data_IF_604972157307
#
_entry.id   IF_604972157307
#
_cell.length_a   1.000
_cell.length_b   1.000
_cell.length_c   1.000
_cell.angle_alpha   90.00
_cell.angle_beta   90.00
_cell.angle_gamma   90.00
#
_symmetry.space_group_name_H-M   'P 1'
#
loop_
_entity.id
_entity.type
_entity.pdbx_description
1 polymer ?
#
# COMPACT_ATOMS: atom_id res chain seq x y z
N UNK A 1 17.82 -18.98 1.09
CA UNK A 1 18.33 -18.26 0.59
C UNK A 1 18.06 -16.60 0.82
N UNK A 2 18.46 -16.03 2.18
CA UNK A 2 18.29 -14.70 2.89
C UNK A 2 19.61 -14.44 3.26
N UNK A 3 20.12 -15.04 3.94
CA UNK A 3 22.11 -14.58 4.32
C UNK A 3 23.05 -14.07 3.44
N UNK A 4 22.44 -13.41 2.00
CA UNK A 4 23.38 -12.52 1.49
C UNK A 4 23.42 -11.04 1.98
N UNK A 5 22.12 -10.39 2.42
CA UNK A 5 21.62 -9.25 2.75
C UNK A 5 22.08 -8.78 3.64
N UNK A 6 23.19 -9.11 4.38
CA UNK A 6 23.72 -8.79 5.97
C UNK A 6 25.09 -8.52 5.66
N UNK A 7 25.90 -8.16 4.63
CA UNK A 7 27.45 -8.55 4.55
C UNK A 7 27.86 -6.79 4.04
N UNK A 8 27.08 -5.70 3.57
CA UNK A 8 27.60 -4.66 3.41
C UNK A 8 27.24 -3.47 4.22
N UNK A 9 26.54 -3.86 5.81
CA UNK A 9 26.28 -2.40 6.71
C UNK A 9 27.70 -2.06 7.21
N UNK A 10 29.00 -2.26 7.28
CA UNK A 10 29.61 -2.00 7.53
C UNK A 10 30.28 -0.67 7.32
N UNK A 11 29.23 0.32 7.31
CA UNK A 11 29.59 1.63 7.61
C UNK A 11 29.18 2.28 8.72
N UNK A 12 29.64 2.90 9.76
CA UNK A 12 29.61 3.32 10.95
C UNK A 12 28.53 4.57 11.23
N UNK A 13 27.62 4.68 10.53
CA UNK A 13 25.93 5.33 10.89
C UNK A 13 25.10 5.01 11.97
N UNK A 14 24.73 5.59 12.78
CA UNK A 14 24.08 5.00 13.34
C UNK A 14 22.84 5.27 12.97
N UNK A 15 22.48 4.52 12.14
CA UNK A 15 21.14 4.67 11.01
C UNK A 15 20.51 3.66 10.93
N UNK A 16 18.97 3.68 10.88
CA UNK A 16 17.63 2.64 10.53
C UNK A 16 17.17 2.81 8.94
N UNK A 17 17.90 1.65 8.51
CA UNK A 17 17.50 1.38 7.18
C UNK A 17 16.15 1.29 6.58
N UNK A 18 15.26 1.98 6.16
CA UNK A 18 13.83 1.14 5.66
C UNK A 18 14.36 0.22 4.81
N UNK A 19 12.98 -0.76 5.56
CA UNK A 19 12.97 -2.22 4.40
C UNK A 19 12.19 -1.97 3.31
N UNK A 20 11.75 -0.95 2.95
CA UNK A 20 11.00 -0.41 1.63
C UNK A 20 11.99 0.31 0.77
N UNK A 21 12.49 0.91 1.04
CA UNK A 21 13.19 1.86 -0.15
C UNK A 21 14.91 1.93 0.00
N UNK A 22 15.38 1.17 1.51
CA UNK A 22 16.89 0.94 1.77
C UNK A 22 16.95 2.35 1.95
N UNK A 23 16.81 2.86 2.11
CA UNK A 23 17.17 4.43 2.74
C UNK A 23 17.53 4.79 4.27
N UNK A 24 18.65 5.04 4.70
CA UNK A 24 19.10 5.61 5.80
C UNK A 24 18.48 6.14 6.65
N UNK A 25 17.56 6.21 8.11
CA UNK A 25 17.24 6.98 8.39
C UNK A 25 17.88 7.16 10.02
N UNK A 26 17.86 8.44 10.65
CA UNK A 26 18.03 8.41 12.02
C UNK A 26 17.76 7.42 13.01
N UNK A 27 18.71 7.10 13.97
CA UNK A 27 18.19 6.62 15.06
C UNK A 27 16.65 6.60 15.45
N UNK A 28 16.10 6.43 15.71
CA UNK A 28 14.68 6.51 16.54
C UNK A 28 13.27 6.80 15.62
N UNK A 29 14.04 7.22 14.00
CA UNK A 29 12.75 8.04 13.40
C UNK A 29 11.34 6.67 12.89
N UNK A 30 10.63 7.04 13.02
CA UNK A 30 9.23 6.41 13.29
C UNK A 30 8.91 6.06 11.90
N UNK A 31 8.70 7.07 11.03
CA UNK A 31 8.84 6.90 9.58
C UNK A 31 9.73 7.27 8.67
N UNK A 32 9.43 6.89 7.44
CA UNK A 32 11.04 7.00 6.47
C UNK A 32 10.27 8.08 6.00
N UNK A 33 11.86 8.96 6.08
CA UNK A 33 11.50 10.34 5.23
C UNK A 33 11.80 10.69 3.31
N UNK A 34 12.01 9.39 2.98
CA UNK A 34 11.86 9.53 1.72
C UNK A 34 10.68 8.73 1.20
N UNK A 35 10.13 7.47 1.80
CA UNK A 35 9.06 6.91 1.21
C UNK A 35 7.90 6.72 2.11
N UNK A 36 7.80 7.32 3.39
CA UNK A 36 6.39 7.49 4.35
C UNK A 36 6.35 6.23 5.01
N UNK A 37 7.35 5.42 4.19
CA UNK A 37 7.33 3.85 4.95
C UNK A 37 6.99 4.09 6.48
N UNK A 38 5.77 3.14 7.74
CA UNK A 38 6.04 3.31 8.96
C UNK A 38 6.94 2.29 9.45
N UNK A 39 7.95 2.49 10.00
CA UNK A 39 9.31 1.72 10.40
C UNK A 39 9.36 1.12 11.40
N UNK A 40 8.20 2.25 12.91
CA UNK A 40 8.33 1.25 13.71
C UNK A 40 6.89 0.14 14.16
N UNK A 41 6.48 -0.01 12.82
CA UNK A 41 5.26 -1.42 12.76
C UNK A 41 5.48 -2.19 11.44
N UNK A 42 5.31 -3.68 11.69
CA UNK A 42 4.78 -4.72 10.82
C UNK A 42 4.41 -4.17 9.21
N UNK A 43 4.57 -4.65 8.17
CA UNK A 43 3.82 -4.47 6.91
C UNK A 43 2.62 -4.40 6.85
N UNK A 44 1.85 -5.77 7.60
CA UNK A 44 0.38 -5.90 7.64
C UNK A 44 -0.16 -5.06 9.05
N UNK A 45 0.47 -4.04 9.54
CA UNK A 45 -0.07 -3.20 10.80
C UNK A 45 0.28 -1.68 9.78
N UNK A 46 0.96 -1.30 8.41
CA UNK A 46 0.88 -0.33 8.17
C UNK A 46 -0.42 0.68 8.34
N UNK A 47 -0.35 1.89 8.64
CA UNK A 47 -1.42 2.21 8.64
C UNK A 47 -1.71 3.35 7.59
N UNK A 48 -3.18 2.81 6.23
CA UNK A 48 -3.25 3.26 5.17
C UNK A 48 -3.75 4.51 5.20
N UNK A 49 -3.92 5.50 6.13
CA UNK A 49 -4.59 6.39 6.38
C UNK A 49 -6.09 6.95 6.09
N UNK A 50 -6.71 5.46 5.88
CA UNK A 50 -8.05 5.49 5.37
C UNK A 50 -8.44 4.75 6.52
N UNK A 51 -9.94 5.51 7.04
CA UNK A 51 -10.35 4.42 7.89
C UNK A 51 -10.91 2.97 8.00
N UNK A 52 -11.16 2.24 8.56
CA UNK A 52 -11.31 1.16 7.58
C UNK A 52 -13.05 1.24 6.97
N UNK A 53 -13.51 1.74 7.36
CA UNK A 53 -15.09 2.09 7.11
C UNK A 53 -14.59 2.66 5.64
N UNK A 54 -14.10 3.75 5.63
CA UNK A 54 -13.87 4.67 4.28
C UNK A 54 -12.78 3.80 3.21
N UNK A 55 -12.70 2.63 3.63
CA UNK A 55 -11.88 1.37 2.60
C UNK A 55 -12.47 1.03 2.10
N UNK A 56 -14.13 0.13 2.36
CA UNK A 56 -14.86 -0.88 1.92
C UNK A 56 -16.08 -0.11 1.08
N UNK A 57 -16.16 1.57 1.42
CA UNK A 57 -17.10 2.19 0.82
C UNK A 57 -16.57 2.59 -0.86
N UNK A 58 -14.96 2.52 -0.90
CA UNK A 58 -14.59 3.02 -1.87
C UNK A 58 -15.03 1.57 -3.06
N UNK A 59 -14.49 0.24 -2.54
CA UNK A 59 -14.46 -0.92 -2.90
C UNK A 59 -16.13 -1.35 -3.32
N UNK A 60 -16.89 -1.01 -2.94
CA UNK A 60 -18.17 -1.12 -3.21
C UNK A 60 -18.88 -0.33 -4.48
N UNK A 61 -18.18 0.94 -4.22
CA UNK A 61 -18.93 1.81 -5.08
C UNK A 61 -17.84 1.16 -6.66
N UNK A 62 -16.71 0.72 -6.52
CA UNK A 62 -15.78 0.55 -7.71
C UNK A 62 -16.65 -0.77 -8.58
N UNK A 63 -16.98 -1.62 -7.50
CA UNK A 63 -17.50 -2.56 -7.70
C UNK A 63 -19.38 -2.58 -8.39
N UNK A 64 -19.95 -1.66 -7.90
CA UNK A 64 -21.21 -1.19 -8.80
C UNK A 64 -20.94 -0.53 -9.90
N UNK A 65 -20.10 0.19 -10.57
CA UNK A 65 -19.44 1.33 -11.44
C UNK A 65 -19.19 0.32 -12.76
N UNK A 66 -18.02 -1.23 -12.29
CA UNK A 66 -17.76 -1.97 -12.90
C UNK A 66 -19.19 -2.71 -13.51
N UNK A 67 -20.07 -3.25 -12.82
CA UNK A 67 -21.39 -4.07 -13.20
C UNK A 67 -21.90 -3.02 -14.09
N UNK A 68 -22.54 -2.13 -13.55
CA UNK A 68 -23.48 -0.83 -13.96
C UNK A 68 -22.79 -1.16 -15.91
N UNK A 69 -21.25 -0.56 -16.18
CA UNK A 69 -20.36 -0.81 -17.42
C UNK A 69 -20.72 -1.83 -17.97
N UNK A 70 -20.92 -3.42 -17.51
CA UNK A 70 -20.99 -4.18 -17.69
C UNK A 70 -22.12 -4.21 -18.39
N UNK A 71 -23.93 -4.26 -17.32
CA UNK A 71 -24.81 -4.14 -18.23
C UNK A 71 -25.52 -3.34 -19.19
N UNK A 72 -24.52 -2.39 -19.28
CA UNK A 72 -24.76 -1.04 -20.52
C UNK A 72 -24.20 -1.97 -21.45
N UNK A 73 -23.48 -2.43 -21.85
CA UNK A 73 -22.26 -2.83 -22.37
C UNK A 73 -23.03 -4.48 -23.31
N UNK A 74 -24.06 -4.92 -22.42
CA UNK A 74 -24.90 -6.47 -22.46
C UNK A 74 -26.14 -6.09 -22.45
N UNK A 75 -26.39 -4.86 -22.23
CA UNK A 75 -28.32 -4.88 -22.20
C UNK A 75 -29.05 -5.19 -23.56
N UNK A 76 -29.56 -6.33 -23.39
CA UNK A 76 -30.33 -6.24 -24.82
C UNK A 76 -31.35 -5.12 -24.94
N UNK A 77 -30.74 -4.38 -26.37
CA UNK A 77 -31.82 -4.14 -26.96
C UNK A 77 -33.22 -4.42 -26.79
N UNK A 78 -33.89 -4.41 -25.84
CA UNK A 78 -35.63 -4.70 -25.96
C UNK A 78 -36.59 -3.58 -26.67
N UNK A 79 -36.81 -3.85 -28.00
CA UNK A 79 -37.44 -3.14 -28.70
C UNK A 79 -38.66 -3.99 -28.42
N UNK A 80 -39.20 -2.39 -27.73
CA UNK A 80 -40.91 -2.81 -27.51
C UNK A 80 -41.46 -2.15 -28.89
N UNK A 81 -42.10 -2.98 -29.50
CA UNK A 81 -42.61 -2.60 -30.86
C UNK A 81 -43.89 -2.46 -30.37
#
# INVERSE_FOLDING_TARGET
MFDRFKSWSNSNSKGLVCPSCQHTNQEGTKVCTRCYYQIDRPSFQQNSGLEEDESTDLLDQLMTEIEHRRRRKYAPFIRIR
#
